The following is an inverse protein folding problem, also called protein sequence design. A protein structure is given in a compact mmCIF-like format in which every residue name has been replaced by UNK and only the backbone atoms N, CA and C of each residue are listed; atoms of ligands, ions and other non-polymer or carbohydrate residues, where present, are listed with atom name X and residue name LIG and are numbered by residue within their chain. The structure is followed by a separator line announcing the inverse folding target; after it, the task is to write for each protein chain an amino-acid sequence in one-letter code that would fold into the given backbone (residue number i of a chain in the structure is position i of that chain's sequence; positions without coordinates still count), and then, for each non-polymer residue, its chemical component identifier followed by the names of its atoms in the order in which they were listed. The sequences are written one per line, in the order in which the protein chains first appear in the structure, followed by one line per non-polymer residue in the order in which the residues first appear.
data_IF_267232302971
#
_entry.id   IF_267232302971
#
_cell.length_a   1.000
_cell.length_b   1.000
_cell.length_c   1.000
_cell.angle_alpha   90.00
_cell.angle_beta   90.00
_cell.angle_gamma   90.00
#
_symmetry.space_group_name_H-M   'P 1'
#
loop_
_entity.id
_entity.type
_entity.pdbx_description
1 polymer ?
#
# COMPACT_ATOMS: atom_id res chain seq x y z
N UNK A 1 9.80 -13.87 -7.95
CA UNK A 1 9.25 -13.15 -6.63
C UNK A 1 8.16 -12.54 -6.87
N UNK A 2 7.44 -12.05 -5.91
CA UNK A 2 5.81 -11.79 -6.17
C UNK A 2 6.59 -10.08 -5.72
N UNK A 3 5.92 -9.46 -6.54
CA UNK A 3 5.74 -7.50 -6.32
C UNK A 3 4.63 -6.66 -5.50
N UNK A 4 4.56 -6.23 -4.91
CA UNK A 4 3.47 -5.43 -4.02
C UNK A 4 3.17 -4.09 -3.71
N UNK A 5 2.44 -3.43 -3.83
CA UNK A 5 2.51 -2.07 -3.84
C UNK A 5 2.12 -1.34 -2.46
N UNK A 6 2.67 -0.17 -2.27
CA UNK A 6 2.38 0.25 -0.61
C UNK A 6 1.84 1.47 -1.05
N UNK A 7 1.12 2.21 -1.34
CA UNK A 7 0.44 3.45 -1.57
C UNK A 7 -0.46 4.24 0.09
N UNK A 8 0.16 5.85 -0.06
CA UNK A 8 -0.60 6.46 0.77
C UNK A 8 -2.11 6.55 0.67
N UNK A 9 -2.23 6.97 2.04
CA UNK A 9 -4.31 7.01 2.07
C UNK A 9 -4.82 7.94 0.98
N UNK A 10 -4.33 8.93 0.71
CA UNK A 10 -4.88 10.06 -0.11
C UNK A 10 -5.07 9.95 -1.87
N UNK A 11 -3.71 8.65 -2.13
CA UNK A 11 -3.83 8.52 -3.44
C UNK A 11 -4.55 6.79 -3.74
N UNK A 12 -5.30 6.24 -2.79
CA UNK A 12 -5.61 5.01 -2.93
C UNK A 12 -6.64 4.84 -3.83
N UNK A 13 -7.48 5.94 -4.11
CA UNK A 13 -8.73 6.27 -5.08
C UNK A 13 -8.11 6.18 -6.76
N UNK A 14 -6.97 6.61 -6.58
CA UNK A 14 -5.89 7.16 -7.85
C UNK A 14 -5.41 5.68 -8.38
N UNK A 15 -5.22 4.76 -7.46
CA UNK A 15 -4.05 3.60 -7.73
C UNK A 15 -5.37 2.62 -7.76
N UNK A 16 -6.86 2.47 -7.66
CA UNK A 16 -7.55 1.66 -8.08
C UNK A 16 -7.94 1.84 -9.19
N UNK A 17 -8.29 3.62 -9.74
CA UNK A 17 -8.51 3.51 -10.94
C UNK A 17 -7.59 3.47 -11.68
N UNK A 18 -5.74 3.30 -11.75
CA UNK A 18 -5.15 3.20 -12.50
C UNK A 18 -4.75 1.51 -12.75
N UNK A 19 -5.38 0.78 -11.70
CA UNK A 19 -5.30 -0.54 -11.67
C UNK A 19 -6.52 -1.19 -12.94
N UNK A 20 -7.20 -0.67 -12.48
CA UNK A 20 -8.43 -0.60 -13.86
C UNK A 20 -8.22 -0.03 -15.26
N UNK A 21 -7.38 0.75 -15.12
CA UNK A 21 -7.18 1.06 -16.60
C UNK A 21 -5.58 0.39 -17.61
N UNK A 22 -5.30 -0.18 -16.72
CA UNK A 22 -3.98 -0.78 -16.91
C UNK A 22 -4.56 -2.47 -16.99
N UNK A 23 -6.02 -2.58 -16.51
CA UNK A 23 -6.21 -4.37 -16.80
C UNK A 23 -5.98 -4.91 -15.81
N UNK A 24 -5.91 -4.38 -14.39
CA UNK A 24 -5.72 -5.30 -13.08
C UNK A 24 -6.71 -5.07 -12.68
N UNK A 25 -8.32 -4.83 -12.70
CA UNK A 25 -9.40 -4.52 -11.67
C UNK A 25 -9.25 -5.42 -10.55
N UNK A 26 -9.34 -5.48 -8.90
CA UNK A 26 -9.36 -5.29 -8.08
C UNK A 26 -7.56 -5.80 -7.38
N UNK A 27 -6.86 -4.88 -8.23
CA UNK A 27 -5.41 -5.40 -7.69
C UNK A 27 -5.30 -5.12 -6.08
N UNK A 28 -4.60 -5.54 -5.68
CA UNK A 28 -4.54 -5.03 -3.72
C UNK A 28 -3.26 -4.47 -4.02
N UNK A 29 -3.49 -3.72 -2.70
CA UNK A 29 -2.20 -3.14 -2.55
C UNK A 29 -2.45 -2.61 -0.80
N UNK A 30 -0.91 -2.23 -0.23
CA UNK A 30 -1.12 -2.02 1.59
C UNK A 30 -1.20 -0.60 1.48
N UNK A 31 -2.27 0.77 2.25
CA UNK A 31 -2.02 1.55 2.46
C UNK A 31 -1.79 2.28 3.84
N UNK A 32 -1.09 3.63 3.52
CA UNK A 32 -0.37 3.82 4.89
C UNK A 32 -0.59 5.45 4.80
N UNK A 33 -0.56 5.89 6.05
CA UNK A 33 -1.04 7.42 6.48
C UNK A 33 0.03 8.29 5.85
N UNK A 34 -0.58 9.32 5.13
CA UNK A 34 0.34 10.38 4.06
C UNK A 34 0.40 11.87 5.11
N UNK A 35 1.53 12.74 5.00
CA UNK A 35 2.17 12.06 4.08
C UNK A 35 3.60 11.46 5.20
N UNK A 36 4.41 10.75 3.75
CA UNK A 36 5.74 9.85 4.32
C UNK A 36 6.92 10.64 4.58
N UNK A 37 7.03 12.00 3.79
CA UNK A 37 8.13 13.12 4.12
C UNK A 37 8.16 13.66 5.23
N UNK A 38 6.97 13.76 6.25
CA UNK A 38 7.07 14.67 7.70
C UNK A 38 7.03 13.31 8.24
N UNK A 39 7.15 12.44 8.46
CA UNK A 39 7.42 11.55 9.32
C UNK A 39 8.46 11.73 10.14
N UNK A 40 7.99 11.38 11.43
CA UNK A 40 9.81 10.80 12.52
C UNK A 40 10.04 9.57 12.04
N UNK A 41 10.68 9.50 12.76
CA UNK A 41 11.30 7.86 12.60
C UNK A 41 9.95 6.81 13.55
N UNK A 42 9.57 7.27 14.65
CA UNK A 42 8.75 6.85 15.16
C UNK A 42 7.12 6.59 14.43
N UNK A 43 7.12 8.01 13.83
CA UNK A 43 5.90 7.56 12.14
C UNK A 43 6.29 6.90 11.26
N UNK A 44 7.58 6.76 10.46
CA UNK A 44 7.60 5.94 9.69
C UNK A 44 7.86 4.47 10.23
N UNK A 45 8.11 4.10 11.54
CA UNK A 45 8.12 2.87 11.73
C UNK A 45 6.58 2.03 12.01
N UNK A 46 5.87 3.21 12.09
CA UNK A 46 4.42 2.65 12.23
C UNK A 46 3.95 2.38 10.97
N UNK A 47 4.18 3.48 9.68
CA UNK A 47 3.72 2.94 8.30
C UNK A 47 4.62 1.78 7.79
N UNK A 48 5.93 1.34 8.60
CA UNK A 48 6.11 0.11 7.75
C UNK A 48 5.36 -0.98 8.65
N UNK A 49 5.27 -1.02 10.09
CA UNK A 49 4.21 -2.25 10.66
C UNK A 49 2.81 -2.37 9.82
N UNK A 50 2.77 -1.33 9.68
CA UNK A 50 1.24 -1.41 9.03
C UNK A 50 1.27 -1.40 7.40
N UNK A 51 2.09 -1.40 6.62
CA UNK A 51 1.98 -2.12 5.35
C UNK A 51 2.72 -3.35 5.61
N UNK A 52 3.60 -3.89 6.38
CA UNK A 52 4.18 -5.28 6.48
C UNK A 52 3.24 -6.49 7.03
N UNK A 53 2.03 -5.67 7.80
CA UNK A 53 0.71 -6.61 7.91
C UNK A 53 -0.36 -6.40 7.00
N UNK A 54 -0.47 -6.05 6.22
CA UNK A 54 -1.20 -5.68 5.29
C UNK A 54 -0.65 -6.72 4.30
N UNK A 55 0.43 -6.19 3.55
CA UNK A 55 1.21 -7.03 2.11
C UNK A 55 1.71 -8.42 3.06
N UNK A 56 1.51 -9.37 4.33
CA UNK A 56 1.18 -10.65 4.69
C UNK A 56 0.23 -10.88 4.82
N UNK A 57 -0.89 -10.80 4.70
CA UNK A 57 -2.05 -10.93 4.46
C UNK A 57 -2.32 -11.26 3.26
N UNK A 58 -2.11 -10.29 2.11
CA UNK A 58 -2.04 -10.45 0.66
C UNK A 58 -1.10 -11.79 0.06
N UNK A 59 0.10 -11.75 0.39
CA UNK A 59 0.83 -12.69 -0.13
C UNK A 59 0.64 -13.99 0.11
N UNK A 60 -0.03 -14.32 1.82
CA UNK A 60 -0.11 -15.65 2.02
C UNK A 60 -1.77 -16.11 1.44
N UNK A 61 -2.77 -15.35 1.17
CA UNK A 61 -4.00 -15.34 0.60
C UNK A 61 -3.77 -15.45 -1.29
N UNK A 62 -2.61 -15.73 -1.60
CA UNK A 62 -2.44 -15.74 -3.27
C UNK A 62 -1.98 -17.15 -3.38
#
# INVERSE_FOLDING_TARGET
MPALAVMTTRFANAAELMARVLGFPGYAFATIAHPVSSADDEGLRERAEAAVTQLRQLLLRA
#
